data_IF_500204027607
#
_entry.id   IF_500204027607
#
_cell.length_a   1.000
_cell.length_b   1.000
_cell.length_c   1.000
_cell.angle_alpha   90.00
_cell.angle_beta   90.00
_cell.angle_gamma   90.00
#
_symmetry.space_group_name_H-M   'P 1'
#
loop_
_entity.id
_entity.type
_entity.pdbx_description
1 polymer ?
#
# COMPACT_ATOMS: atom_id res chain seq x y z
N UNK A 1 31.32 0.08 -37.75
CA UNK A 1 31.44 -0.51 -36.62
C UNK A 1 31.76 0.24 -35.22
N UNK A 2 30.52 0.19 -34.60
CA UNK A 2 30.78 0.78 -33.13
C UNK A 2 31.71 0.11 -31.78
N UNK A 3 32.45 0.90 -31.20
CA UNK A 3 33.24 0.65 -30.44
C UNK A 3 32.19 0.64 -29.02
N UNK A 4 31.86 -0.09 -27.92
CA UNK A 4 31.29 -0.42 -26.91
C UNK A 4 31.28 0.49 -25.95
N UNK A 5 30.27 1.15 -25.74
CA UNK A 5 30.48 2.07 -24.21
C UNK A 5 29.63 1.40 -22.94
N UNK A 6 30.27 0.76 -21.87
CA UNK A 6 30.15 0.39 -20.80
C UNK A 6 30.49 1.06 -19.80
N UNK A 7 29.38 1.80 -18.64
CA UNK A 7 29.79 2.73 -17.41
C UNK A 7 30.25 2.13 -16.83
N UNK A 8 31.17 3.20 -16.18
CA UNK A 8 32.27 2.99 -15.19
C UNK A 8 31.94 3.42 -13.86
N UNK A 9 31.03 2.44 -13.43
CA UNK A 9 30.55 2.34 -11.76
C UNK A 9 31.34 1.09 -10.99
N UNK A 10 32.17 0.58 -11.64
CA UNK A 10 32.80 -0.77 -11.38
C UNK A 10 34.42 -0.19 -10.78
N UNK A 11 34.49 0.89 -9.72
CA UNK A 11 35.97 0.71 -9.04
C UNK A 11 35.66 1.84 -7.95
N UNK A 12 35.46 1.14 -7.01
CA UNK A 12 35.49 2.02 -4.94
C UNK A 12 35.68 0.61 -4.41
N UNK A 13 36.81 -0.08 -4.46
CA UNK A 13 37.08 -0.67 -3.09
C UNK A 13 37.77 -0.69 -1.93
N UNK A 14 37.19 0.00 -0.80
CA UNK A 14 38.26 0.09 -0.09
C UNK A 14 38.66 -0.86 0.43
N UNK A 15 40.18 -0.39 1.07
CA UNK A 15 41.31 -1.83 1.47
C UNK A 15 40.49 -1.98 2.53
N UNK A 16 41.44 -3.76 2.74
CA UNK A 16 41.22 -4.10 3.96
C UNK A 16 42.04 -4.17 4.72
N UNK A 17 41.78 -3.47 5.95
CA UNK A 17 42.87 -3.65 7.07
C UNK A 17 42.19 -4.72 8.12
N UNK A 18 43.43 -5.57 8.08
CA UNK A 18 43.31 -6.73 9.27
C UNK A 18 44.36 -6.72 9.76
N UNK A 19 43.39 -6.27 11.22
CA UNK A 19 44.36 -6.69 12.71
C UNK A 19 42.79 -6.91 13.84
N UNK A 20 42.67 -8.12 14.18
CA UNK A 20 42.55 -8.66 15.13
C UNK A 20 41.56 -7.86 16.51
N UNK A 21 40.52 -8.08 17.01
CA UNK A 21 40.01 -8.21 18.27
C UNK A 21 39.27 -9.42 18.64
N UNK A 22 39.48 -9.91 19.82
CA UNK A 22 39.04 -11.40 19.79
C UNK A 22 37.46 -11.06 20.68
N UNK A 23 36.64 -12.07 20.30
CA UNK A 23 35.10 -12.73 21.49
C UNK A 23 34.23 -12.01 21.53
N UNK A 24 33.48 -12.13 21.11
CA UNK A 24 31.59 -12.71 21.68
C UNK A 24 30.92 -12.70 20.65
N UNK A 25 30.18 -13.81 20.69
CA UNK A 25 29.09 -14.21 20.08
C UNK A 25 28.18 -13.21 19.61
N UNK A 26 27.44 -12.59 18.13
CA UNK A 26 26.60 -12.24 18.59
C UNK A 26 26.08 -13.34 16.90
N UNK A 27 24.72 -13.98 17.85
CA UNK A 27 23.67 -14.12 16.41
C UNK A 27 23.40 -13.34 16.00
N UNK A 28 23.99 -13.47 14.47
CA UNK A 28 23.12 -12.56 13.22
C UNK A 28 21.75 -13.57 13.19
N UNK A 29 20.58 -12.67 13.83
CA UNK A 29 19.23 -12.66 13.58
C UNK A 29 19.47 -11.66 12.21
N UNK A 30 19.25 -12.38 11.18
CA UNK A 30 18.48 -11.81 10.03
C UNK A 30 17.40 -11.29 10.58
N UNK A 31 16.97 -10.26 10.50
CA UNK A 31 15.58 -9.56 10.82
C UNK A 31 15.48 -8.80 9.23
N UNK A 32 15.09 -9.97 8.65
CA UNK A 32 13.82 -9.55 7.96
C UNK A 32 12.43 -8.65 8.32
N UNK A 33 13.02 -7.27 8.55
CA UNK A 33 11.81 -6.44 9.01
C UNK A 33 10.88 -5.86 7.65
N UNK A 34 10.21 -7.22 6.95
CA UNK A 34 9.09 -6.20 6.33
C UNK A 34 8.41 -5.58 6.60
N UNK A 35 8.16 -4.50 5.85
CA UNK A 35 6.93 -2.59 6.17
C UNK A 35 6.08 -3.12 6.92
N UNK A 36 6.11 -3.72 8.35
CA UNK A 36 4.73 -4.14 9.26
C UNK A 36 3.97 -3.10 9.45
N UNK A 37 2.95 -2.69 8.90
CA UNK A 37 2.11 -1.85 9.33
C UNK A 37 0.70 -2.17 8.79
N UNK A 38 -0.35 -2.60 9.93
CA UNK A 38 -1.60 -3.34 9.74
C UNK A 38 -2.43 -2.65 9.74
N UNK A 39 -3.01 -2.47 8.91
CA UNK A 39 -5.09 -2.84 9.53
C UNK A 39 -5.98 -1.22 9.09
N UNK A 40 -6.31 -1.50 7.90
CA UNK A 40 -7.77 -1.34 7.43
C UNK A 40 -8.95 -0.51 7.63
N UNK A 41 -9.64 -0.18 6.66
CA UNK A 41 -11.17 -0.17 6.61
C UNK A 41 -11.34 1.23 6.62
N UNK A 42 -11.95 1.99 5.68
CA UNK A 42 -12.78 2.29 5.41
C UNK A 42 -14.29 1.65 4.27
N UNK A 43 -15.04 0.55 3.88
CA UNK A 43 -15.53 0.43 3.06
C UNK A 43 -17.10 0.40 3.64
N UNK A 44 -18.01 1.07 3.16
CA UNK A 44 -19.21 1.74 3.53
C UNK A 44 -19.94 2.52 4.04
N UNK A 45 -20.29 3.89 3.68
CA UNK A 45 -22.24 3.46 3.28
C UNK A 45 -22.53 4.85 3.09
N UNK A 46 -22.85 5.41 1.60
CA UNK A 46 -24.42 6.29 1.91
C UNK A 46 -25.35 5.86 0.47
N UNK A 47 -26.23 4.93 0.45
CA UNK A 47 -27.29 4.45 -0.59
C UNK A 47 -28.70 4.30 -0.08
N UNK A 48 -29.18 5.70 0.18
CA UNK A 48 -30.50 5.58 0.22
C UNK A 48 -31.66 4.76 1.36
N UNK A 49 -31.75 5.03 2.11
CA UNK A 49 -33.18 4.72 2.95
C UNK A 49 -34.30 5.99 2.41
N UNK A 50 -35.33 4.89 1.43
CA UNK A 50 -36.28 5.81 0.78
C UNK A 50 -37.74 5.03 2.16
N UNK A 51 -37.74 5.91 2.98
CA UNK A 51 -39.20 5.79 3.45
C UNK A 51 -40.29 5.12 2.34
N UNK A 52 -41.08 4.23 2.62
CA UNK A 52 -42.21 4.02 2.38
C UNK A 52 -43.23 2.70 3.75
N UNK A 53 -44.54 3.93 3.79
CA UNK A 53 -45.16 3.58 5.72
C UNK A 53 -46.48 2.31 4.85
N UNK A 54 -46.16 1.21 5.64
CA UNK A 54 -47.86 0.47 5.66
C UNK A 54 -49.20 0.24 4.75
N UNK A 55 -49.80 -0.93 4.67
CA UNK A 55 -50.45 -1.52 6.16
C UNK A 55 -50.53 -3.24 5.65
N UNK A 56 -51.18 -3.36 6.89
CA UNK A 56 -51.27 -4.71 6.96
C UNK A 56 -52.48 -5.54 6.75
N UNK A 57 -52.62 -7.14 6.40
CA UNK A 57 -54.04 -7.96 6.10
C UNK A 57 -53.33 -9.19 5.93
N UNK A 58 -53.73 -9.80 7.07
CA UNK A 58 -53.90 -11.32 7.50
C UNK A 58 -53.35 -12.34 6.38
N UNK A 59 -52.89 -13.96 6.95
CA UNK A 59 -52.43 -14.89 6.54
C UNK A 59 -54.36 -15.59 5.91
N UNK A 60 -54.25 -17.04 5.85
CA UNK A 60 -53.24 -18.12 5.61
C UNK A 60 -53.17 -19.02 5.03
N UNK A 61 -52.14 -20.40 4.75
CA UNK A 61 -52.26 -21.56 4.25
C UNK A 61 -51.73 -21.47 2.43
N UNK A 62 -50.51 -22.01 1.83
CA UNK A 62 -50.15 -23.47 2.01
C UNK A 62 -48.94 -23.72 1.41
N UNK A 63 -48.05 -24.82 1.70
CA UNK A 63 -47.64 -25.52 1.05
C UNK A 63 -46.25 -25.19 1.23
N UNK A 64 -44.63 -25.47 1.78
CA UNK A 64 -43.58 -25.61 2.05
C UNK A 64 -43.03 -26.16 1.10
N UNK A 65 -42.66 -25.10 0.07
CA UNK A 65 -41.25 -25.46 -0.51
C UNK A 65 -39.89 -24.52 -0.43
N UNK A 66 -39.21 -25.37 0.15
CA UNK A 66 -38.37 -24.64 0.70
C UNK A 66 -37.77 -23.73 -0.83
N UNK A 67 -37.92 -22.76 -1.32
CA UNK A 67 -36.58 -22.13 -2.30
C UNK A 67 -35.64 -21.56 -1.41
N UNK A 68 -34.30 -22.31 -1.42
CA UNK A 68 -33.36 -21.86 -1.25
C UNK A 68 -33.05 -20.12 -1.71
N UNK A 69 -33.49 -19.17 -0.68
CA UNK A 69 -32.93 -17.76 -1.60
C UNK A 69 -31.33 -18.58 -1.57
N UNK A 70 -30.56 -18.57 -3.00
CA UNK A 70 -29.54 -18.29 -3.11
C UNK A 70 -29.19 -16.65 -3.06
N UNK A 71 -28.47 -16.64 -2.70
CA UNK A 71 -27.29 -14.97 -1.99
C UNK A 71 -27.32 -14.40 -3.44
N UNK A 72 -28.02 -13.51 -3.85
CA UNK A 72 -27.70 -12.66 -4.92
C UNK A 72 -26.44 -12.36 -4.81
N UNK A 73 -25.34 -13.12 -5.53
CA UNK A 73 -23.78 -12.43 -5.76
C UNK A 73 -24.15 -10.77 -6.14
N UNK A 74 -24.19 -9.53 -5.73
CA UNK A 74 -23.99 -8.59 -6.15
C UNK A 74 -22.78 -8.05 -7.23
N UNK A 75 -23.21 -8.17 -8.28
CA UNK A 75 -22.00 -7.74 -9.52
C UNK A 75 -21.47 -7.06 -8.86
N UNK A 76 -20.56 -7.04 -8.63
CA UNK A 76 -19.22 -5.66 -8.35
C UNK A 76 -19.22 -5.32 -9.85
N UNK A 77 -19.76 -3.64 -9.98
CA UNK A 77 -19.38 -2.87 -10.96
C UNK A 77 -18.33 -2.83 -11.44
N UNK A 78 -17.59 -3.76 -12.42
CA UNK A 78 -16.64 -3.52 -13.33
C UNK A 78 -16.29 -2.39 -13.55
N UNK A 79 -15.13 -1.23 -13.15
CA UNK A 79 -14.65 -0.01 -13.81
C UNK A 79 -14.69 -0.01 -15.22
N UNK A 80 -14.50 0.47 -15.58
CA UNK A 80 -14.42 0.78 -16.84
C UNK A 80 -12.49 1.41 -17.31
N UNK A 81 -12.11 0.81 -18.48
CA UNK A 81 -10.27 1.11 -18.43
C UNK A 81 -10.30 2.84 -18.39
N UNK A 82 -9.64 3.49 -17.19
CA UNK A 82 -9.38 5.03 -17.62
C UNK A 82 -8.89 5.34 -19.05
N UNK A 83 -9.15 6.38 -19.63
CA UNK A 83 -8.53 7.06 -20.93
C UNK A 83 -7.45 8.01 -20.48
N UNK A 84 -6.39 8.01 -21.30
CA UNK A 84 -5.27 8.33 -21.40
C UNK A 84 -4.67 9.64 -20.13
N UNK A 85 -5.71 10.62 -20.57
CA UNK A 85 -5.61 12.30 -19.60
C UNK A 85 -6.33 11.55 -17.92
N UNK A 86 -6.96 10.73 -17.76
CA UNK A 86 -7.34 10.32 -16.81
C UNK A 86 -6.38 9.66 -16.27
N UNK A 87 -5.54 8.56 -16.99
CA UNK A 87 -4.34 7.30 -16.34
C UNK A 87 -3.52 8.59 -16.27
N UNK A 88 -2.91 9.52 -16.89
CA UNK A 88 -1.75 10.73 -16.64
C UNK A 88 -1.78 11.17 -15.74
N UNK A 89 -3.19 11.67 -15.09
CA UNK A 89 -3.55 12.39 -13.70
C UNK A 89 -3.87 11.79 -13.02
N UNK A 90 -3.76 10.36 -12.50
CA UNK A 90 -4.11 9.14 -11.24
C UNK A 90 -2.33 8.99 -11.12
N UNK A 91 -2.11 8.90 -12.21
CA UNK A 91 -0.52 8.21 -11.94
C UNK A 91 0.17 9.82 -11.14
N UNK A 92 -0.26 11.23 -11.99
CA UNK A 92 1.13 11.63 -11.31
C UNK A 92 0.49 12.01 -9.85
N UNK A 93 -0.78 11.99 -9.54
CA UNK A 93 -1.10 11.95 -8.00
C UNK A 93 -0.50 11.03 -7.05
N UNK A 94 -0.31 9.90 -7.61
CA UNK A 94 0.29 8.71 -6.94
C UNK A 94 1.67 9.04 -6.48
N UNK A 95 2.49 9.26 -7.74
CA UNK A 95 3.59 9.42 -7.66
C UNK A 95 4.05 11.26 -6.74
N UNK A 96 3.08 11.84 -7.02
CA UNK A 96 2.96 12.87 -5.79
C UNK A 96 2.73 12.85 -4.65
N UNK A 97 1.76 11.91 -4.00
CA UNK A 97 2.08 11.48 -2.85
C UNK A 97 2.80 10.26 -1.88
N UNK A 98 3.42 9.71 -3.22
CA UNK A 98 4.62 8.99 -2.56
C UNK A 98 6.09 9.56 -2.44
N UNK A 99 6.50 10.75 -3.03
CA UNK A 99 7.53 12.62 -3.15
C UNK A 99 6.93 13.22 -1.74
N UNK A 100 6.22 12.85 -1.62
CA UNK A 100 5.28 13.84 -0.13
C UNK A 100 5.63 13.21 0.52
N UNK A 101 5.56 11.66 0.42
CA UNK A 101 5.82 10.70 2.19
C UNK A 101 7.44 10.45 2.13
N UNK A 102 8.07 10.80 1.34
CA UNK A 102 9.66 10.78 1.20
C UNK A 102 9.97 12.11 2.05
N UNK A 103 10.05 12.86 1.29
CA UNK A 103 10.12 14.57 2.00
C UNK A 103 9.26 14.53 3.05
N UNK A 104 8.37 14.67 3.18
CA UNK A 104 7.52 14.08 4.97
C UNK A 104 8.48 13.45 6.26
N UNK A 105 8.86 12.54 5.92
CA UNK A 105 10.08 11.83 6.58
C UNK A 105 11.34 12.47 6.80
N UNK A 106 11.86 12.98 5.77
CA UNK A 106 13.38 13.63 5.58
C UNK A 106 13.26 15.24 6.24
N UNK A 107 12.23 15.62 6.33
CA UNK A 107 11.66 17.12 6.76
C UNK A 107 11.48 16.87 8.04
N UNK A 108 10.55 15.96 8.26
CA UNK A 108 9.71 15.82 9.62
C UNK A 108 8.61 16.80 9.78
N UNK A 109 8.01 17.31 8.30
CA UNK A 109 6.85 18.09 8.35
C UNK A 109 5.70 17.14 7.31
N UNK A 110 4.84 16.41 8.19
CA UNK A 110 4.10 16.06 7.35
C UNK A 110 2.76 16.46 6.51
N UNK A 111 2.93 18.01 6.44
CA UNK A 111 2.00 18.66 6.05
C UNK A 111 1.89 18.59 4.38
N UNK A 112 3.28 18.40 3.71
CA UNK A 112 3.48 18.34 2.25
C UNK A 112 2.54 17.27 1.87
N UNK A 113 1.80 16.31 2.85
CA UNK A 113 1.22 15.54 2.25
C UNK A 113 -0.32 15.63 2.01
N UNK A 114 -0.91 16.68 2.92
CA UNK A 114 -2.34 17.03 2.76
C UNK A 114 -3.01 17.36 1.18
N UNK A 115 -2.24 17.40 -0.09
CA UNK A 115 -2.46 18.05 -1.19
C UNK A 115 -3.16 16.61 -1.80
N UNK A 116 -2.07 15.65 -1.90
CA UNK A 116 -2.33 14.40 -2.57
C UNK A 116 -3.54 13.69 -1.51
N UNK A 117 -3.95 13.79 -0.54
CA UNK A 117 -4.82 13.00 0.35
C UNK A 117 -6.21 13.27 0.49
N UNK A 118 -6.78 12.58 1.23
CA UNK A 118 -8.17 13.27 1.43
C UNK A 118 -7.70 13.26 3.24
N UNK A 119 -8.30 13.48 4.32
CA UNK A 119 -7.93 13.83 5.47
C UNK A 119 -7.74 12.33 6.01
N UNK A 120 -8.46 11.57 5.85
CA UNK A 120 -8.38 9.93 6.55
C UNK A 120 -7.03 9.60 6.06
N UNK A 121 -6.97 9.37 5.03
CA UNK A 121 -5.68 8.91 4.11
C UNK A 121 -4.72 9.74 4.97
N UNK A 122 -4.94 11.21 4.95
CA UNK A 122 -3.48 11.80 5.34
C UNK A 122 -2.79 11.13 6.84
N UNK A 123 -4.54 11.27 7.90
CA UNK A 123 -3.72 10.84 9.33
C UNK A 123 -3.06 9.57 9.21
N UNK A 124 -3.61 8.70 8.49
CA UNK A 124 -3.18 7.55 8.23
C UNK A 124 -1.65 7.29 8.37
N UNK A 125 -0.99 8.16 6.68
CA UNK A 125 0.13 8.45 6.65
C UNK A 125 0.96 8.93 7.33
N UNK A 126 0.30 10.05 8.23
CA UNK A 126 1.46 10.71 9.54
C UNK A 126 1.07 9.49 10.61
N UNK A 127 0.77 8.61 10.46
CA UNK A 127 0.73 7.59 11.77
C UNK A 127 1.85 6.30 11.13
N UNK A 128 1.82 6.87 9.96
CA UNK A 128 2.76 5.43 9.46
C UNK A 128 4.36 5.90 9.71
N UNK A 129 4.45 7.45 8.96
CA UNK A 129 5.72 8.18 9.22
C UNK A 129 6.14 8.15 10.56
N UNK A 130 5.39 8.21 11.47
CA UNK A 130 5.75 8.06 12.83
C UNK A 130 5.89 6.97 13.56
N UNK A 131 5.48 6.17 12.79
CA UNK A 131 6.28 4.65 13.19
C UNK A 131 7.05 4.02 12.65
N UNK A 132 7.67 4.46 11.26
CA UNK A 132 8.81 4.75 10.80
C UNK A 132 10.43 5.12 11.46
N UNK A 133 9.93 6.52 11.73
CA UNK A 133 10.69 7.10 12.65
C UNK A 133 11.02 6.18 14.21
N UNK A 134 10.26 5.96 14.34
CA UNK A 134 10.13 5.04 16.02
C UNK A 134 10.35 3.79 15.72
N UNK A 135 10.90 3.05 14.67
CA UNK A 135 11.58 1.67 14.78
C UNK A 135 12.63 2.08 13.77
N UNK A 136 13.09 3.62 13.96
CA UNK A 136 14.73 3.77 13.74
C UNK A 136 14.99 3.75 12.20
N UNK A 137 13.84 3.93 11.03
CA UNK A 137 14.00 4.69 10.23
C UNK A 137 14.08 6.08 9.92
N UNK A 138 15.44 6.66 8.87
CA UNK A 138 15.73 7.83 8.24
C UNK A 138 15.44 8.32 7.41
N UNK A 139 15.16 7.75 6.43
CA UNK A 139 15.29 7.74 4.93
C UNK A 139 14.27 6.51 4.05
N UNK A 140 13.49 7.21 3.32
CA UNK A 140 12.71 5.89 3.04
C UNK A 140 12.66 6.95 1.17
N UNK A 141 13.06 6.16 0.39
CA UNK A 141 12.92 6.30 -0.84
C UNK A 141 12.52 5.41 -2.36
N UNK A 142 11.33 5.99 -3.15
CA UNK A 142 11.12 4.74 -4.10
C UNK A 142 12.19 4.87 -5.46
N UNK A 143 12.25 3.98 -5.62
CA UNK A 143 12.98 3.11 -6.21
C UNK A 143 12.80 3.14 -7.71
N UNK A 144 12.12 2.28 -7.69
CA UNK A 144 10.90 2.03 -9.03
C UNK A 144 9.71 1.97 -8.80
N UNK A 145 9.19 2.47 -9.97
CA UNK A 145 7.46 2.19 -10.19
C UNK A 145 6.82 1.70 -11.38
N UNK A 146 6.23 0.55 -10.90
CA UNK A 146 5.19 -0.20 -12.28
C UNK A 146 3.62 0.04 -12.55
N UNK A 147 3.48 0.62 -13.61
CA UNK A 147 1.81 0.42 -13.52
C UNK A 147 1.29 -0.52 -13.94
N UNK A 148 0.35 -1.04 -13.21
CA UNK A 148 -0.71 -1.91 -13.40
C UNK A 148 -2.16 -1.30 -13.72
N UNK A 149 -3.09 -2.01 -14.25
CA UNK A 149 -4.98 -1.68 -14.49
C UNK A 149 -5.35 -0.20 -14.03
N UNK A 150 -5.62 0.55 -14.48
CA UNK A 150 -6.24 1.99 -13.75
C UNK A 150 -7.47 1.70 -14.60
N UNK A 151 -8.75 1.60 -13.07
CA UNK A 151 -10.45 1.25 -13.92
C UNK A 151 -10.76 3.10 -13.37
N UNK A 152 -11.70 2.91 -13.73
CA UNK A 152 -12.37 4.31 -13.14
C UNK A 152 -13.89 3.99 -12.62
N UNK A 153 -14.92 4.33 -11.11
CA UNK A 153 -15.85 4.02 -11.65
C UNK A 153 -16.45 5.10 -11.12
N UNK A 154 -17.06 5.76 -12.05
CA UNK A 154 -17.79 7.07 -11.66
C UNK A 154 -16.50 8.48 -10.82
N UNK A 155 -16.63 8.54 -9.87
CA UNK A 155 -15.90 9.71 -9.14
C UNK A 155 -14.98 9.36 -8.71
N UNK A 156 -14.51 7.74 -8.52
CA UNK A 156 -13.47 7.15 -8.07
C UNK A 156 -13.12 6.38 -9.21
N UNK A 157 -11.29 6.16 -8.54
CA UNK A 157 -10.54 5.26 -9.56
C UNK A 157 -9.70 4.14 -8.67
N UNK A 158 -9.59 3.06 -8.89
CA UNK A 158 -8.67 2.08 -8.28
C UNK A 158 -7.15 1.89 -9.72
N UNK A 159 -6.18 1.67 -8.87
CA UNK A 159 -5.16 1.50 -9.62
C UNK A 159 -4.20 0.46 -8.79
N UNK A 160 -3.99 -0.57 -9.73
CA UNK A 160 -2.73 -1.32 -9.05
C UNK A 160 -1.28 -0.97 -9.48
N UNK A 161 -0.49 -1.07 -8.51
CA UNK A 161 0.99 -0.22 -8.59
C UNK A 161 2.14 -1.53 -7.84
N UNK A 162 2.97 -1.73 -8.79
CA UNK A 162 4.18 -2.48 -7.83
C UNK A 162 5.29 -1.01 -7.93
N UNK A 163 5.35 -0.53 -6.33
CA UNK A 163 6.50 -0.25 -6.01
C UNK A 163 7.75 -1.04 -5.57
N UNK A 164 8.78 0.13 -5.54
CA UNK A 164 10.17 -0.33 -4.88
C UNK A 164 10.67 0.49 -3.99
N UNK A 165 10.78 0.35 -3.25
CA UNK A 165 11.35 1.19 -1.60
C UNK A 165 12.50 0.68 -1.30
N UNK A 166 13.67 1.62 -0.96
CA UNK A 166 14.40 1.64 -0.67
C UNK A 166 14.50 2.15 1.45
N UNK A 167 14.40 1.55 1.86
CA UNK A 167 14.18 1.50 3.66
C UNK A 167 15.64 2.17 4.34
N UNK A 168 16.12 3.51 4.61
CA UNK A 168 17.57 3.41 5.63
C UNK A 168 17.25 3.62 6.88
N UNK A 169 17.83 2.93 7.41
CA UNK A 169 17.81 2.72 9.06
C UNK A 169 19.01 3.83 10.10
N UNK A 170 18.98 4.38 11.55
CA UNK A 170 19.68 5.20 11.83
C UNK A 170 21.28 3.96 12.30
N UNK A 171 21.06 2.83 12.13
CA UNK A 171 22.67 1.88 12.05
C UNK A 171 23.24 2.21 10.82
N UNK A 172 22.90 2.82 9.94
CA UNK A 172 23.18 3.31 8.30
C UNK A 172 22.76 1.82 7.47
N UNK A 173 22.17 0.90 7.62
CA UNK A 173 22.11 -0.43 6.85
C UNK A 173 20.78 0.56 5.69
N UNK A 174 20.54 -0.25 5.01
CA UNK A 174 19.44 -0.14 4.24
C UNK A 174 18.93 -1.21 3.38
N UNK A 175 17.66 -1.54 3.33
CA UNK A 175 16.79 -2.43 2.81
C UNK A 175 16.29 -2.27 1.55
N UNK A 176 16.00 -3.05 0.90
CA UNK A 176 15.12 -2.88 -0.55
C UNK A 176 13.49 -3.73 -0.38
N UNK A 177 12.22 -3.83 -1.14
CA UNK A 177 11.67 -4.01 -0.75
C UNK A 177 10.44 -3.84 -2.07
N UNK A 178 9.43 -5.00 -2.94
CA UNK A 178 8.92 -4.23 -4.21
C UNK A 178 7.72 -5.16 -3.42
N UNK A 179 6.15 -4.38 -3.27
CA UNK A 179 5.07 -4.53 -3.03
C UNK A 179 4.22 -4.04 -3.66
N UNK A 180 3.30 -4.57 -3.65
CA UNK A 180 1.75 -4.57 -4.68
C UNK A 180 0.98 -3.66 -3.99
N UNK A 181 0.40 -2.97 -4.55
CA UNK A 181 -0.66 -1.36 -3.67
C UNK A 181 -1.50 -1.20 -4.72
N UNK A 182 -2.79 -1.41 -4.24
CA UNK A 182 -3.90 -0.97 -4.42
C UNK A 182 -4.68 0.44 -4.31
N UNK A 183 -4.17 1.29 -5.00
CA UNK A 183 -4.73 2.78 -4.25
C UNK A 183 -6.41 2.61 -4.99
N UNK A 184 -6.77 3.17 -4.38
CA UNK A 184 -8.26 4.13 -4.28
C UNK A 184 -8.03 5.61 -4.09
N UNK A 185 -8.84 6.59 -5.69
CA UNK A 185 -8.51 7.69 -5.41
C UNK A 185 -10.49 8.29 -5.67
N UNK A 186 -10.89 9.36 -5.26
CA UNK A 186 -11.65 9.81 -5.51
C UNK A 186 -11.57 11.27 -5.80
N UNK A 187 -12.24 11.77 -6.80
CA UNK A 187 -11.96 13.15 -7.78
C UNK A 187 -13.09 14.37 -6.82
N UNK A 188 -12.22 14.75 -6.13
CA UNK A 188 -12.86 15.91 -4.95
C UNK A 188 -12.93 17.23 -6.16
N UNK A 189 -14.11 17.38 -6.79
CA UNK A 189 -14.26 18.65 -7.44
C UNK A 189 -13.47 19.29 -8.25
N UNK A 190 -13.19 17.82 -9.27
CA UNK A 190 -12.37 18.27 -10.35
C UNK A 190 -10.34 17.68 -9.90
N UNK A 191 -10.17 17.65 -8.68
CA UNK A 191 -8.74 17.77 -8.15
C UNK A 191 -8.91 15.88 -7.45
N UNK A 192 -7.82 14.74 -8.25
CA UNK A 192 -7.89 13.59 -8.00
C UNK A 192 -7.09 13.51 -6.38
N UNK A 193 -7.63 12.83 -5.52
CA UNK A 193 -7.06 12.54 -4.34
C UNK A 193 -6.87 11.25 -4.09
N UNK A 194 -5.76 10.85 -2.98
CA UNK A 194 -5.95 9.11 -2.88
C UNK A 194 -6.12 9.09 -1.47
N UNK A 195 -7.40 8.20 -1.44
CA UNK A 195 -8.30 7.86 -0.41
C UNK A 195 -7.49 6.57 0.24
N UNK A 196 -7.04 5.35 -0.35
CA UNK A 196 -6.88 4.30 0.55
C UNK A 196 -5.41 3.56 -0.15
N UNK A 197 -4.86 3.08 0.10
CA UNK A 197 -3.53 2.41 -0.12
C UNK A 197 -3.52 1.16 0.32
N UNK A 198 -3.97 -0.03 -0.29
CA UNK A 198 -4.35 -1.10 0.31
C UNK A 198 -2.93 -1.96 -0.28
N UNK A 199 -2.25 -3.05 0.53
CA UNK A 199 -1.39 -3.98 0.69
C UNK A 199 -1.76 -5.19 0.46
N UNK A 200 -2.69 -6.07 -0.79
CA UNK A 200 -2.58 -7.04 -0.34
C UNK A 200 -2.33 -8.62 -0.42
N UNK A 201 -0.75 -8.23 -0.77
CA UNK A 201 0.14 -9.42 -0.43
C UNK A 201 0.92 -9.77 1.03
N UNK A 202 0.51 -8.63 1.86
CA UNK A 202 1.31 -8.49 2.87
C UNK A 202 -0.04 -8.87 3.91
N UNK A 203 -1.49 -9.00 3.44
CA UNK A 203 -2.70 -9.88 4.33
C UNK A 203 -2.34 -11.62 4.25
N UNK A 204 -1.50 -11.92 3.43
CA UNK A 204 -1.32 -13.03 3.68
C UNK A 204 -0.34 -14.05 4.18
N UNK A 205 0.78 -13.01 4.54
CA UNK A 205 2.03 -13.26 5.33
C UNK A 205 1.39 -13.45 7.01
N UNK A 206 0.60 -14.94 6.95
CA UNK A 206 0.67 -15.27 8.41
C UNK A 206 2.50 -15.53 9.03
N UNK A 207 2.50 -15.63 10.12
CA UNK A 207 3.90 -16.28 10.88
C UNK A 207 3.35 -17.71 10.62
N UNK A 208 4.38 -18.36 10.15
CA UNK A 208 4.04 -20.02 10.19
C UNK A 208 4.68 -20.41 11.00
N UNK A 209 3.85 -20.81 12.35
CA UNK A 209 4.64 -21.46 13.43
C UNK A 209 5.24 -22.27 13.36
N UNK A 210 6.78 -22.65 14.15
CA UNK A 210 7.43 -23.34 13.60
C UNK A 210 6.93 -25.29 14.01
N UNK A 211 7.03 -25.26 12.38
CA UNK A 211 7.03 -27.64 12.12
C UNK A 211 7.59 -27.72 13.82
N UNK A 212 6.46 -28.21 15.07
CA UNK A 212 6.80 -29.08 16.03
C UNK A 212 7.76 -30.42 15.57
N UNK A 213 9.13 -30.27 16.04
CA UNK A 213 9.64 -31.18 15.65
C UNK A 213 10.88 -31.10 15.19
N UNK A 214 11.59 -30.30 15.58
CA UNK A 214 13.72 -30.09 16.14
C UNK A 214 13.63 -29.35 17.15
N UNK A 215 13.83 -30.32 17.54
CA UNK A 215 14.43 -29.98 19.37
C UNK A 215 16.42 -30.40 19.28
N UNK A 216 17.23 -29.58 19.75
CA UNK A 216 18.65 -29.83 19.76
C UNK A 216 19.21 -31.62 19.49
#
# INVERSE_FOLDING_TARGET
MLPSNAPEWESAHPPSGRGKRPGRGGVIVGIVVLLIVVVAVIGLVIGRLGNNSQPTAAAPTRSTAATASQPTAVATQAGTPADQATQQAIQQVIQQVDHAQEQALTSNDPSVMQSTATSDFYNLQVQTNQDLVSNGVTEIKLVNIEWGPITINGNTATATVWETWSTTFDDGTSEQSRDRNVYTLVNDGGTWKVQADDHPDEQNATPQAPAPGQAP
#
